data_IF_525333456391
#
_entry.id   IF_525333456391
#
_cell.length_a   1.000
_cell.length_b   1.000
_cell.length_c   1.000
_cell.angle_alpha   90.00
_cell.angle_beta   90.00
_cell.angle_gamma   90.00
#
_symmetry.space_group_name_H-M   'P 1'
#
loop_
_entity.id
_entity.type
_entity.pdbx_description
1 polymer ?
#
# COMPACT_ATOMS: atom_id res chain seq x y z
N UNK A 1 31.16 1.69 -15.50
CA UNK A 1 31.81 0.74 -14.10
C UNK A 1 31.54 1.64 -13.39
N UNK A 2 30.39 1.82 -12.83
CA UNK A 2 29.72 2.28 -11.38
C UNK A 2 28.23 2.33 -11.52
N UNK A 3 27.50 1.00 -11.46
CA UNK A 3 25.97 1.24 -11.26
C UNK A 3 26.34 1.37 -9.99
N UNK A 4 25.26 3.19 -9.49
CA UNK A 4 24.97 3.18 -7.96
C UNK A 4 23.87 2.44 -7.15
N UNK A 5 24.14 1.17 -6.92
CA UNK A 5 22.65 0.38 -6.32
C UNK A 5 22.45 1.35 -4.63
N UNK A 6 21.75 2.73 -4.84
CA UNK A 6 21.08 3.37 -3.75
C UNK A 6 19.96 2.94 -4.11
N UNK A 7 19.39 2.32 -2.74
CA UNK A 7 17.80 1.97 -2.52
C UNK A 7 16.85 3.06 -2.91
N UNK A 8 17.01 4.43 -2.41
CA UNK A 8 17.04 5.82 -2.45
C UNK A 8 18.00 6.94 -2.38
N UNK A 9 17.95 7.40 -2.96
CA UNK A 9 18.55 9.31 -3.07
C UNK A 9 18.00 10.13 -2.90
N UNK A 10 18.43 11.10 -2.00
CA UNK A 10 18.27 12.65 -1.94
C UNK A 10 19.15 13.28 -2.59
N UNK A 11 18.31 14.30 -3.65
CA UNK A 11 18.55 15.71 -4.59
C UNK A 11 18.38 16.95 -3.61
N UNK A 12 19.89 17.43 -4.13
CA UNK A 12 19.23 19.12 -3.78
C UNK A 12 18.69 19.70 -5.07
N UNK A 13 17.43 19.92 -5.21
CA UNK A 13 16.54 21.00 -6.10
C UNK A 13 16.40 22.45 -5.89
N UNK A 14 16.88 23.28 -6.90
CA UNK A 14 16.11 24.72 -6.92
C UNK A 14 14.71 24.35 -7.70
N UNK A 15 14.12 25.57 -6.98
CA UNK A 15 12.41 25.99 -7.15
C UNK A 15 12.85 26.63 -8.48
N UNK A 16 12.41 26.17 -9.73
CA UNK A 16 12.66 27.11 -11.05
C UNK A 16 12.68 28.97 -11.24
N UNK A 17 13.00 29.36 -11.14
CA UNK A 17 12.96 30.88 -11.19
C UNK A 17 12.89 31.59 -9.41
N UNK A 18 13.73 30.79 -8.61
CA UNK A 18 13.50 31.43 -7.60
C UNK A 18 14.93 30.96 -7.03
N UNK A 19 15.59 31.60 -6.10
CA UNK A 19 16.49 30.89 -5.41
C UNK A 19 16.22 30.19 -3.67
N UNK A 20 15.06 29.60 -3.73
CA UNK A 20 14.79 28.53 -2.69
C UNK A 20 14.82 26.85 -3.30
N UNK A 21 15.63 25.98 -2.33
CA UNK A 21 16.36 25.12 -2.50
C UNK A 21 15.71 23.71 -1.55
N UNK A 22 15.35 23.02 -2.47
CA UNK A 22 14.36 21.42 -1.68
C UNK A 22 15.62 20.46 -1.89
N UNK A 23 15.28 19.67 -0.58
CA UNK A 23 15.91 17.94 -0.18
C UNK A 23 14.64 17.68 -1.27
N UNK A 24 15.12 16.41 -2.55
CA UNK A 24 14.40 15.72 -2.93
C UNK A 24 14.42 14.60 -2.92
N UNK A 25 13.93 13.62 -1.96
CA UNK A 25 13.76 11.91 -1.52
C UNK A 25 13.19 11.52 -2.50
N UNK A 26 13.92 10.64 -3.70
CA UNK A 26 13.83 9.80 -4.75
C UNK A 26 13.56 8.30 -4.12
N UNK A 27 12.24 7.71 -4.15
CA UNK A 27 12.49 6.45 -4.04
C UNK A 27 12.21 5.44 -5.33
N UNK A 28 12.59 4.18 -5.54
CA UNK A 28 12.43 2.93 -6.29
C UNK A 28 10.97 2.63 -5.51
N UNK A 29 9.77 2.12 -7.01
CA UNK A 29 9.09 1.91 -6.34
C UNK A 29 8.76 -0.01 -5.73
N UNK A 30 9.92 -0.70 -6.72
CA UNK A 30 10.70 -1.61 -6.87
C UNK A 30 11.01 -2.22 -5.83
N UNK A 31 11.81 -1.59 -5.45
CA UNK A 31 12.22 -1.69 -3.94
C UNK A 31 11.30 -1.65 -3.07
N UNK A 32 10.96 -0.37 -2.87
CA UNK A 32 9.50 -0.11 -1.27
C UNK A 32 8.74 -1.68 -1.78
N UNK A 33 8.36 -1.73 -3.05
CA UNK A 33 7.56 -3.18 -2.80
C UNK A 33 8.30 -4.42 -2.64
N UNK A 34 9.73 -4.75 -3.05
CA UNK A 34 10.45 -5.71 -2.71
C UNK A 34 10.54 -6.37 -1.23
N UNK A 35 11.13 -4.84 -0.17
CA UNK A 35 11.32 -4.52 0.83
C UNK A 35 10.36 -4.30 1.77
N UNK A 36 8.89 -4.49 1.58
CA UNK A 36 7.24 -4.35 2.34
C UNK A 36 7.20 -2.85 3.23
N UNK A 37 7.89 -2.10 2.44
CA UNK A 37 8.08 -1.00 2.92
C UNK A 37 7.20 0.41 2.71
N UNK A 38 6.34 -0.14 1.87
CA UNK A 38 4.80 1.10 1.60
C UNK A 38 4.07 1.46 2.74
N UNK A 39 4.00 0.72 3.89
CA UNK A 39 3.48 1.42 5.26
C UNK A 39 4.35 2.29 5.60
N UNK A 40 5.48 1.87 5.55
CA UNK A 40 6.45 3.09 6.17
C UNK A 40 6.53 4.04 5.51
N UNK A 41 6.84 4.06 3.89
CA UNK A 41 6.86 5.25 3.28
C UNK A 41 5.40 6.28 3.22
N UNK A 42 4.53 5.70 3.74
CA UNK A 42 2.94 6.23 3.88
C UNK A 42 3.05 7.21 4.99
N UNK A 43 3.28 6.69 6.00
CA UNK A 43 4.23 6.80 7.27
C UNK A 43 4.74 8.26 7.20
N UNK A 44 5.87 7.98 6.55
CA UNK A 44 6.90 9.13 6.29
C UNK A 44 6.57 10.34 5.77
N UNK A 45 5.71 10.19 4.72
CA UNK A 45 4.50 10.87 4.26
C UNK A 45 3.70 11.71 4.70
N UNK A 46 3.46 10.97 5.48
CA UNK A 46 2.00 11.69 6.54
C UNK A 46 2.92 12.66 7.48
N UNK A 47 3.89 11.92 7.89
CA UNK A 47 4.51 12.78 9.17
C UNK A 47 4.61 14.16 8.22
N UNK A 48 5.71 14.07 7.28
CA UNK A 48 6.08 14.96 6.47
C UNK A 48 4.83 16.51 5.82
N UNK A 49 3.87 15.99 6.13
CA UNK A 49 2.58 16.59 5.33
C UNK A 49 2.15 17.18 6.94
N UNK A 50 2.29 16.72 8.14
CA UNK A 50 1.32 17.28 9.40
C UNK A 50 2.55 18.05 9.65
N UNK A 51 4.02 18.50 9.69
CA UNK A 51 4.80 19.08 10.20
C UNK A 51 4.80 20.90 9.49
N UNK A 52 3.20 21.12 9.38
CA UNK A 52 2.71 22.81 8.92
C UNK A 52 3.24 22.94 10.04
N UNK A 53 4.04 23.94 10.74
CA UNK A 53 4.58 24.74 11.90
C UNK A 53 5.18 24.39 13.00
N UNK A 54 6.38 23.47 12.69
CA UNK A 54 7.02 22.78 13.44
C UNK A 54 8.83 23.22 13.15
N UNK A 55 9.29 24.00 13.88
CA UNK A 55 10.63 24.60 13.64
C UNK A 55 11.90 23.46 13.23
N UNK A 56 11.61 21.89 13.66
CA UNK A 56 12.50 20.93 13.54
C UNK A 56 12.07 19.95 12.89
N UNK A 57 10.57 19.52 11.75
CA UNK A 57 10.30 18.86 10.68
C UNK A 57 10.83 19.50 9.57
N UNK A 58 11.36 18.82 9.00
CA UNK A 58 11.44 19.01 7.49
C UNK A 58 9.25 19.37 6.94
N UNK A 59 9.37 20.11 6.62
CA UNK A 59 7.68 20.67 6.10
C UNK A 59 7.86 19.43 4.29
N UNK A 60 7.18 18.95 4.46
CA UNK A 60 6.66 18.28 2.93
C UNK A 60 6.35 18.98 1.66
N UNK A 61 6.85 20.02 1.07
CA UNK A 61 6.74 21.05 0.06
C UNK A 61 5.77 20.56 -0.79
N UNK A 62 6.08 19.33 -1.85
CA UNK A 62 5.41 18.66 -2.72
C UNK A 62 6.16 17.36 -2.57
N UNK A 63 4.58 16.20 -3.30
CA UNK A 63 5.25 14.90 -3.87
C UNK A 63 5.17 14.62 -5.19
N UNK A 64 5.91 14.73 -5.92
CA UNK A 64 5.82 13.97 -7.14
C UNK A 64 5.97 12.53 -7.62
N UNK A 65 5.61 11.74 -8.25
CA UNK A 65 5.20 10.37 -8.95
C UNK A 65 5.63 10.53 -10.30
N UNK A 66 6.35 9.60 -10.37
CA UNK A 66 6.78 9.74 -12.20
C UNK A 66 5.27 8.69 -12.71
N UNK A 67 4.43 9.90 -13.45
CA UNK A 67 3.44 9.79 -14.14
C UNK A 67 3.23 8.20 -14.92
N UNK A 68 4.67 7.59 -15.67
CA UNK A 68 4.52 6.95 -17.03
C UNK A 68 5.00 5.71 -16.51
N UNK A 69 3.97 4.64 -16.37
CA UNK A 69 4.36 3.35 -17.06
C UNK A 69 3.58 3.35 -18.71
N UNK A 70 4.19 3.52 -19.69
CA UNK A 70 3.47 3.40 -20.99
C UNK A 70 3.17 4.86 -21.25
N UNK A 71 3.26 5.88 -20.45
CA UNK A 71 2.85 7.10 -21.00
C UNK A 71 1.54 7.81 -20.50
N UNK A 72 1.19 6.96 -19.83
CA UNK A 72 -0.48 7.51 -19.29
C UNK A 72 -0.71 8.07 -17.63
N UNK A 73 -0.68 9.18 -17.36
CA UNK A 73 -0.76 9.69 -16.16
C UNK A 73 -1.74 8.95 -14.99
N UNK A 74 -0.81 8.70 -13.62
CA UNK A 74 -1.29 7.71 -12.47
C UNK A 74 -2.12 8.51 -11.96
N UNK A 75 -3.66 8.05 -11.95
CA UNK A 75 -5.02 8.43 -11.13
C UNK A 75 -5.36 7.17 -10.23
N UNK A 76 -6.35 7.26 -9.36
CA UNK A 76 -6.89 6.27 -8.35
C UNK A 76 -7.40 5.22 -9.04
N UNK A 77 -7.83 4.89 -10.63
CA UNK A 77 -7.71 3.81 -10.98
C UNK A 77 -7.12 2.60 -11.03
N UNK A 78 -5.72 2.98 -10.68
CA UNK A 78 -5.02 2.15 -10.38
C UNK A 78 -5.29 1.23 -8.84
N UNK A 79 -5.72 1.98 -8.08
CA UNK A 79 -6.50 1.41 -6.93
C UNK A 79 -6.96 0.32 -6.73
N UNK A 80 -8.14 0.45 -7.99
CA UNK A 80 -9.02 -0.20 -8.33
C UNK A 80 -9.23 -1.31 -9.08
N UNK A 81 -8.21 -1.32 -10.24
CA UNK A 81 -7.23 -2.30 -10.95
C UNK A 81 -6.61 -3.27 -9.29
N UNK A 82 -5.87 -2.79 -8.77
CA UNK A 82 -5.00 -3.40 -7.67
C UNK A 82 -5.98 -4.63 -6.51
N UNK A 83 -7.54 -3.44 -6.32
CA UNK A 83 -8.77 -4.39 -5.90
C UNK A 83 -9.26 -5.21 -6.45
N UNK A 84 -9.29 -5.17 -7.99
CA UNK A 84 -10.36 -6.20 -8.82
C UNK A 84 -8.91 -7.51 -8.61
N UNK A 85 -7.74 -7.28 -9.20
CA UNK A 85 -6.46 -8.75 -9.17
C UNK A 85 -6.56 -9.46 -7.30
N UNK A 86 -7.25 -8.56 -6.17
CA UNK A 86 -7.31 -8.99 -5.11
C UNK A 86 -8.62 -9.99 -4.67
N UNK A 87 -9.43 -9.32 -5.52
CA UNK A 87 -10.93 -9.94 -5.30
C UNK A 87 -10.64 -11.08 -6.16
N UNK A 88 -9.71 -11.41 -7.60
CA UNK A 88 -9.87 -12.47 -7.94
C UNK A 88 -9.53 -13.13 -7.28
N UNK A 89 -7.80 -12.80 -6.63
CA UNK A 89 -7.48 -14.06 -6.14
C UNK A 89 -8.42 -14.50 -4.62
N UNK A 90 -9.01 -13.59 -4.09
CA UNK A 90 -10.13 -14.04 -3.14
C UNK A 90 -11.52 -15.29 -3.84
N UNK A 91 -11.57 -14.75 -4.66
CA UNK A 91 -12.54 -15.91 -5.37
C UNK A 91 -12.36 -17.01 -6.17
N UNK A 92 -11.23 -16.82 -6.44
CA UNK A 92 -10.53 -18.12 -7.44
C UNK A 92 -9.26 -18.57 -6.80
N UNK A 93 -8.45 -18.00 -6.04
CA UNK A 93 -7.39 -18.65 -5.36
C UNK A 93 -6.36 -18.25 -6.09
N UNK A 94 -5.98 -18.06 -7.55
CA UNK A 94 -4.65 -17.87 -8.27
C UNK A 94 -5.10 -16.30 -8.97
N UNK A 95 -3.46 -16.00 -9.29
CA UNK A 95 -3.60 -14.71 -9.90
C UNK A 95 -3.91 -14.18 -11.18
N UNK A 96 -4.56 -13.64 -11.78
CA UNK A 96 -5.36 -13.55 -13.04
C UNK A 96 -4.44 -13.12 -13.94
N UNK A 97 -3.52 -12.97 -13.79
CA UNK A 97 -1.83 -12.71 -14.75
C UNK A 97 -0.33 -13.72 -14.05
N UNK A 98 0.21 -14.33 -15.29
CA UNK A 98 1.33 -14.53 -14.65
C UNK A 98 2.44 -15.02 -15.80
N UNK A 99 3.61 -15.19 -15.66
CA UNK A 99 4.38 -15.22 -16.64
C UNK A 99 5.82 -15.83 -15.92
N UNK A 100 6.66 -16.57 -16.92
CA UNK A 100 7.77 -17.28 -16.55
C UNK A 100 8.92 -16.53 -16.13
N UNK A 101 8.80 -14.96 -16.07
CA UNK A 101 9.64 -13.62 -16.05
C UNK A 101 9.01 -12.72 -15.69
N UNK A 102 9.52 -11.37 -15.64
CA UNK A 102 9.06 -10.18 -15.27
C UNK A 102 8.19 -9.54 -17.05
N UNK A 103 8.80 -10.27 -17.79
CA UNK A 103 8.65 -9.49 -19.05
C UNK A 103 7.37 -10.13 -19.62
N UNK A 104 7.26 -11.60 -19.76
CA UNK A 104 6.23 -12.20 -19.78
C UNK A 104 4.83 -11.76 -18.68
N UNK A 105 4.93 -11.88 -17.14
CA UNK A 105 4.32 -11.54 -16.76
C UNK A 105 3.30 -9.94 -17.04
N UNK A 106 4.13 -8.67 -17.21
CA UNK A 106 4.38 -7.47 -17.66
C UNK A 106 3.01 -8.00 -19.23
N UNK A 107 3.78 -8.70 -19.92
CA UNK A 107 2.83 -8.46 -21.35
C UNK A 107 1.74 -9.55 -20.72
N UNK A 108 1.58 -10.55 -20.01
CA UNK A 108 0.22 -11.01 -19.66
C UNK A 108 -0.81 -9.55 -19.03
N UNK A 109 -0.22 -9.19 -18.07
CA UNK A 109 -1.24 -7.70 -17.54
C UNK A 109 -2.00 -6.82 -18.43
N UNK A 110 -0.84 -6.63 -19.33
CA UNK A 110 -1.37 -5.66 -20.85
C UNK A 110 -2.13 -6.35 -22.16
N UNK A 111 -2.13 -7.82 -22.09
CA UNK A 111 -2.54 -8.22 -23.46
C UNK A 111 -3.71 -8.86 -23.37
N UNK A 112 -3.19 -10.00 -21.92
CA UNK A 112 -3.89 -11.05 -21.45
C UNK A 112 -5.72 -10.58 -20.79
N UNK A 113 -6.49 -11.35 -21.25
CA UNK A 113 -7.55 -11.27 -20.48
C UNK A 113 -7.14 -12.26 -19.40
N UNK A 114 -7.93 -11.98 -17.94
CA UNK A 114 -8.45 -13.19 -17.11
C UNK A 114 -8.94 -14.14 -17.19
N UNK A 115 -8.81 -15.60 -17.15
CA UNK A 115 -9.18 -16.31 -17.10
C UNK A 115 -10.79 -16.59 -16.10
N UNK A 116 -11.78 -16.63 -16.68
CA UNK A 116 -12.99 -16.62 -15.89
C UNK A 116 -13.84 -17.91 -15.27
N UNK A 117 -13.70 -19.00 -14.32
CA UNK A 117 -14.43 -20.23 -14.09
C UNK A 117 -15.86 -19.96 -14.26
N UNK A 118 -16.37 -21.29 -14.85
CA UNK A 118 -17.72 -21.20 -14.64
C UNK A 118 -18.30 -21.32 -12.99
N UNK A 119 -18.01 -21.49 -12.06
CA UNK A 119 -18.43 -20.98 -10.85
C UNK A 119 -18.80 -20.08 -9.92
N UNK A 120 -18.34 -18.90 -11.13
CA UNK A 120 -18.38 -17.34 -10.57
C UNK A 120 -19.74 -17.14 -10.74
N UNK A 121 -20.75 -16.27 -9.68
CA UNK A 121 -21.98 -15.76 -9.82
C UNK A 121 -21.48 -14.91 -11.09
N UNK A 122 -23.02 -14.43 -11.55
CA UNK A 122 -22.88 -13.75 -12.87
C UNK A 122 -22.58 -12.33 -12.36
N UNK A 123 -22.51 -11.69 -10.58
CA UNK A 123 -22.19 -10.40 -10.19
C UNK A 123 -20.95 -10.62 -10.12
N UNK A 124 -20.32 -11.54 -9.70
CA UNK A 124 -18.81 -11.55 -9.77
C UNK A 124 -18.01 -11.83 -10.75
N UNK A 125 -18.67 -11.68 -11.44
CA UNK A 125 -18.11 -12.11 -13.23
C UNK A 125 -18.47 -10.40 -13.51
N UNK A 126 -19.42 -10.07 -13.11
CA UNK A 126 -19.29 -8.24 -13.84
C UNK A 126 -18.50 -7.50 -13.42
N UNK A 127 -18.21 -7.44 -11.86
CA UNK A 127 -17.21 -6.44 -11.05
C UNK A 127 -16.16 -6.70 -11.36
N UNK A 128 -15.43 -7.97 -11.50
CA UNK A 128 -14.06 -8.32 -12.12
C UNK A 128 -13.98 -7.73 -13.03
N UNK A 129 -14.57 -8.04 -14.39
CA UNK A 129 -14.40 -7.31 -15.95
C UNK A 129 -14.61 -5.83 -16.14
N UNK A 130 -15.27 -5.23 -14.50
CA UNK A 130 -15.54 -3.55 -14.57
C UNK A 130 -14.03 -3.38 -13.96
N UNK A 131 -13.39 -3.80 -13.11
CA UNK A 131 -12.25 -3.31 -12.29
C UNK A 131 -11.27 -4.14 -12.83
N UNK A 132 -10.87 -5.00 -13.58
CA UNK A 132 -9.51 -5.48 -14.41
C UNK A 132 -10.02 -5.23 -16.18
N UNK A 133 -10.27 -3.55 -16.36
CA UNK A 133 -10.54 -3.19 -17.42
C UNK A 133 -9.30 -2.22 -17.59
N UNK A 134 -8.57 -3.08 -18.91
CA UNK A 134 -7.43 -2.32 -19.37
C UNK A 134 -7.18 -0.72 -19.72
N UNK A 135 -8.73 -0.20 -19.76
CA UNK A 135 -8.63 1.36 -20.06
C UNK A 135 -9.07 1.46 -18.65
N UNK A 136 -8.00 2.45 -18.57
CA UNK A 136 -8.47 3.52 -16.61
C UNK A 136 -9.79 4.24 -17.03
N UNK A 137 -10.03 4.87 -17.88
CA UNK A 137 -11.14 5.89 -18.28
C UNK A 137 -12.26 5.06 -18.13
N UNK A 138 -12.46 4.44 -18.45
CA UNK A 138 -13.49 2.78 -18.62
C UNK A 138 -13.98 2.08 -17.70
N UNK A 139 -12.97 1.94 -16.61
CA UNK A 139 -12.42 1.08 -15.48
C UNK A 139 -13.42 1.76 -14.05
N UNK A 140 -13.69 0.75 -13.80
CA UNK A 140 -14.95 0.83 -12.41
C UNK A 140 -14.08 1.65 -11.33
N UNK A 141 -14.62 2.73 -10.93
CA UNK A 141 -13.98 3.93 -9.56
C UNK A 141 -13.44 4.63 -10.72
N UNK A 142 -13.52 5.22 -11.60
CA UNK A 142 -12.77 6.17 -12.45
C UNK A 142 -13.30 7.21 -12.32
N UNK A 143 -13.41 8.60 -12.46
CA UNK A 143 -14.18 9.94 -12.46
C UNK A 143 -15.12 9.92 -13.87
N UNK A 144 -14.71 9.42 -14.52
CA UNK A 144 -15.69 9.29 -15.62
C UNK A 144 -16.47 8.23 -15.95
N UNK A 145 -16.23 7.38 -15.06
CA UNK A 145 -16.94 5.80 -15.30
C UNK A 145 -18.29 5.48 -15.44
N UNK A 146 -18.57 4.64 -16.48
CA UNK A 146 -20.71 5.49 -16.55
C UNK A 146 -21.40 3.99 -15.82
N UNK A 147 -20.36 3.04 -14.85
CA UNK A 147 -20.94 2.03 -14.08
C UNK A 147 -20.91 2.45 -12.72
N UNK A 148 -20.78 3.60 -12.20
CA UNK A 148 -21.15 4.16 -10.93
C UNK A 148 -20.08 3.83 -9.98
N UNK A 149 -20.56 4.25 -8.57
CA UNK A 149 -19.95 3.62 -7.49
C UNK A 149 -19.73 2.30 -7.39
N UNK A 150 -18.48 1.81 -6.67
CA UNK A 150 -18.37 0.32 -6.15
C UNK A 150 -18.98 0.63 -5.44
N UNK A 151 -19.52 0.48 -4.56
CA UNK A 151 -20.60 1.03 -3.71
C UNK A 151 -21.98 -0.03 -4.47
N UNK A 152 -22.36 0.47 -5.56
CA UNK A 152 -23.53 0.24 -6.19
C UNK A 152 -23.58 -0.84 -7.22
N UNK A 153 -22.25 -1.68 -7.09
CA UNK A 153 -22.40 -2.72 -7.60
C UNK A 153 -22.96 -3.70 -6.95
N UNK A 154 -24.10 -5.15 -8.04
CA UNK A 154 -24.93 -5.66 -7.53
C UNK A 154 -24.09 -7.47 -6.71
N UNK A 155 -22.64 -6.88 -7.00
CA UNK A 155 -21.83 -7.80 -6.09
C UNK A 155 -21.62 -7.57 -4.49
N UNK A 156 -22.08 -6.22 -4.07
CA UNK A 156 -22.21 -5.87 -2.59
C UNK A 156 -23.36 -5.32 -2.25
N UNK A 157 -24.69 -6.06 -2.75
CA UNK A 157 -26.33 -5.91 -2.88
C UNK A 157 -26.21 -5.85 -1.25
N UNK A 158 -25.68 -6.98 -0.59
CA UNK A 158 -25.88 -8.25 0.80
C UNK A 158 -25.25 -6.73 1.90
N UNK A 159 -24.50 -6.28 1.53
CA UNK A 159 -23.64 -5.38 2.17
C UNK A 159 -24.04 -3.78 2.96
N UNK A 160 -24.87 -4.14 3.84
CA UNK A 160 -25.34 -2.78 3.96
C UNK A 160 -24.41 -2.01 5.02
N UNK A 161 -23.39 -1.00 4.20
CA UNK A 161 -22.15 0.12 4.46
C UNK A 161 -22.33 0.61 5.83
N UNK A 162 -23.53 1.22 6.22
CA UNK A 162 -23.49 1.94 7.34
C UNK A 162 -23.36 0.96 8.49
N UNK A 163 -23.87 -0.29 8.37
CA UNK A 163 -23.31 -1.17 8.91
C UNK A 163 -21.98 -1.93 9.21
N UNK A 164 -21.76 -1.97 8.34
CA UNK A 164 -20.19 -2.61 8.14
C UNK A 164 -19.79 -1.17 8.78
N UNK A 165 -19.36 0.00 8.78
CA UNK A 165 -18.80 1.15 8.85
C UNK A 165 -18.74 1.37 10.89
N UNK A 166 -20.20 0.85 11.14
CA UNK A 166 -20.41 0.62 12.73
C UNK A 166 -19.94 -0.49 13.85
N UNK A 167 -19.63 -1.72 12.54
CA UNK A 167 -18.78 -2.85 12.93
C UNK A 167 -19.83 -3.62 13.60
N UNK A 168 -21.40 -3.43 12.73
CA UNK A 168 -22.81 -4.32 13.40
C UNK A 168 -22.93 -5.38 12.31
N UNK A 169 -22.18 -5.62 11.20
CA UNK A 169 -22.05 -7.29 10.18
C UNK A 169 -21.49 -8.13 11.11
N UNK A 170 -21.81 -9.21 11.26
CA UNK A 170 -21.08 -10.62 11.53
C UNK A 170 -20.04 -11.13 10.80
N UNK A 171 -18.83 -11.25 11.35
CA UNK A 171 -17.92 -11.48 10.17
C UNK A 171 -18.18 -13.05 9.83
N UNK A 172 -17.83 -13.44 8.56
CA UNK A 172 -18.31 -15.15 7.94
C UNK A 172 -17.58 -16.00 8.48
N UNK A 173 -16.05 -15.34 8.73
CA UNK A 173 -15.00 -16.09 9.46
C UNK A 173 -14.56 -15.74 11.19
N UNK A 174 -15.11 -16.34 12.10
CA UNK A 174 -14.53 -16.16 12.99
C UNK A 174 -12.91 -16.86 13.79
N UNK A 175 -11.90 -16.42 13.99
CA UNK A 175 -10.61 -17.09 14.34
C UNK A 175 -11.09 -17.80 15.46
N UNK A 176 -10.75 -18.69 15.91
CA UNK A 176 -10.69 -19.76 16.94
C UNK A 176 -10.24 -19.27 17.60
N UNK A 177 -9.40 -17.97 19.01
CA UNK A 177 -8.39 -17.96 19.79
C UNK A 177 -9.06 -18.26 20.90
N UNK A 178 -8.24 -19.00 21.94
CA UNK A 178 -8.23 -19.80 23.03
C UNK A 178 -7.86 -19.11 24.27
N UNK A 179 -7.17 -18.08 23.84
CA UNK A 179 -6.49 -17.23 25.19
C UNK A 179 -5.92 -15.93 24.72
N UNK A 180 -5.55 -14.81 25.58
CA UNK A 180 -4.81 -13.86 24.47
C UNK A 180 -3.64 -13.35 23.98
N UNK A 181 -2.73 -14.74 24.48
CA UNK A 181 -1.58 -15.27 24.31
C UNK A 181 -1.17 -16.37 23.05
N UNK A 182 -2.55 -16.67 22.67
CA UNK A 182 -3.13 -17.49 21.72
C UNK A 182 -2.04 -17.75 20.30
N UNK A 183 -1.00 -18.58 19.57
CA UNK A 183 0.12 -17.93 18.09
C UNK A 183 -0.41 -19.05 17.70
N UNK A 184 -1.27 -19.56 17.53
CA UNK A 184 -2.15 -20.89 16.50
C UNK A 184 -1.90 -20.60 15.20
N UNK A 185 -2.12 -19.13 14.94
CA UNK A 185 -2.22 -18.80 13.10
C UNK A 185 -1.13 -18.11 13.19
N UNK A 186 -0.30 -18.08 13.65
CA UNK A 186 1.34 -17.62 13.44
C UNK A 186 2.28 -19.19 12.71
N UNK A 187 3.66 -18.80 12.24
CA UNK A 187 4.42 -19.55 11.69
C UNK A 187 5.33 -20.03 13.23
N UNK A 188 5.27 -21.81 13.38
CA UNK A 188 6.20 -21.86 14.75
C UNK A 188 7.69 -21.15 14.13
N UNK A 189 8.49 -21.32 12.93
CA UNK A 189 9.13 -20.47 12.89
C UNK A 189 9.61 -18.88 13.84
N UNK A 190 8.60 -18.48 13.57
CA UNK A 190 8.67 -17.28 14.38
C UNK A 190 8.73 -17.58 16.46
N UNK A 191 7.41 -17.97 16.55
CA UNK A 191 6.56 -18.07 17.64
C UNK A 191 7.76 -18.89 18.76
N UNK A 192 8.29 -19.87 17.88
CA UNK A 192 9.79 -21.03 18.63
C UNK A 192 10.72 -19.79 18.63
N UNK A 193 10.81 -18.88 18.65
CA UNK A 193 12.24 -17.86 18.80
C UNK A 193 11.99 -17.45 20.27
N UNK A 194 12.92 -17.22 21.01
CA UNK A 194 13.11 -16.51 21.84
C UNK A 194 13.01 -14.91 21.85
N UNK A 195 11.71 -14.54 22.27
CA UNK A 195 11.54 -13.20 21.77
C UNK A 195 13.12 -11.77 22.50
N UNK A 196 13.96 -11.60 21.24
CA UNK A 196 14.75 -10.90 21.99
C UNK A 196 15.54 -9.50 21.49
N UNK A 197 15.72 -8.53 21.57
CA UNK A 197 16.38 -7.31 20.99
C UNK A 197 17.53 -7.55 20.32
N UNK A 198 17.76 -7.41 19.18
CA UNK A 198 18.93 -7.53 18.35
C UNK A 198 19.83 -5.99 18.67
N UNK A 199 20.53 -6.76 19.31
CA UNK A 199 22.03 -5.92 20.10
C UNK A 199 22.27 -5.19 19.21
N UNK A 200 22.46 -3.79 19.42
CA UNK A 200 23.05 -2.66 19.12
C UNK A 200 25.02 -2.73 19.35
N UNK A 201 25.77 -2.53 18.63
CA UNK A 201 26.76 -1.72 18.99
C UNK A 201 27.17 -0.99 19.27
N UNK A 202 28.03 -0.81 20.52
CA UNK A 202 28.28 0.40 21.57
C UNK A 202 28.45 1.76 20.89
N UNK A 203 29.41 0.88 19.81
CA UNK A 203 30.22 2.61 18.64
C UNK A 203 28.86 3.13 17.96
N UNK A 204 28.15 2.66 17.64
CA UNK A 204 27.18 3.30 16.77
C UNK A 204 26.05 4.03 18.05
N UNK A 205 25.89 3.47 19.20
CA UNK A 205 25.00 4.53 19.55
C UNK A 205 25.84 5.80 20.29
N UNK A 206 27.14 5.80 20.43
CA UNK A 206 28.02 6.40 20.97
C UNK A 206 28.32 7.85 19.78
N UNK A 207 28.22 7.11 18.63
CA UNK A 207 28.19 8.38 17.05
C UNK A 207 27.34 8.81 17.08
N UNK A 208 26.15 8.95 17.07
CA UNK A 208 24.91 8.89 16.79
C UNK A 208 24.35 9.86 17.44
N UNK A 209 24.14 11.05 16.82
CA UNK A 209 23.29 12.42 17.84
C UNK A 209 22.10 12.01 18.23
N UNK A 210 21.60 12.33 19.53
CA UNK A 210 20.55 12.18 19.86
C UNK A 210 19.39 13.50 20.41
N UNK A 211 19.89 14.24 19.76
CA UNK A 211 19.18 15.35 19.50
C UNK A 211 17.50 14.87 18.95
N UNK A 212 18.00 14.56 17.64
CA UNK A 212 16.26 14.31 16.44
C UNK A 212 15.71 13.42 17.35
N UNK A 213 15.97 13.00 18.62
CA UNK A 213 14.90 12.14 18.96
C UNK A 213 14.18 12.75 20.17
N UNK A 214 14.29 14.04 20.37
CA UNK A 214 13.64 14.84 21.01
C UNK A 214 12.28 15.07 20.88
N UNK A 215 11.44 15.10 21.89
CA UNK A 215 10.15 15.00 21.95
C UNK A 215 9.50 13.55 20.83
N UNK A 216 10.37 12.51 20.81
CA UNK A 216 9.88 11.55 20.59
C UNK A 216 8.35 10.82 21.50
N UNK A 217 8.59 10.68 22.96
CA UNK A 217 8.07 10.54 23.81
C UNK A 217 6.29 10.98 23.28
N UNK A 218 5.45 9.96 23.35
CA UNK A 218 4.21 10.25 22.97
C UNK A 218 3.51 9.32 23.41
N UNK A 219 2.44 9.40 23.96
CA UNK A 219 1.57 8.65 24.61
C UNK A 219 0.12 9.20 24.91
N UNK A 220 -0.41 8.20 23.91
CA UNK A 220 -2.20 8.80 23.63
C UNK A 220 -3.01 8.95 24.74
N UNK A 221 -3.70 9.88 24.81
CA UNK A 221 -4.30 10.16 26.05
C UNK A 221 -5.82 9.31 26.53
N UNK A 222 -6.19 8.71 25.22
CA UNK A 222 -7.25 8.13 25.10
C UNK A 222 -7.08 6.25 25.01
N UNK A 223 -5.59 5.93 25.14
CA UNK A 223 -4.82 4.86 25.92
C UNK A 223 -5.58 4.24 27.19
N UNK A 224 -6.75 3.72 27.36
CA UNK A 224 -7.61 3.05 28.51
C UNK A 224 -6.29 1.61 28.56
N UNK A 225 -5.09 1.59 29.73
CA UNK A 225 -4.62 0.66 29.96
C UNK A 225 -5.26 0.14 31.21
N UNK A 226 -6.08 -0.91 31.01
CA UNK A 226 -6.69 -1.50 31.28
C UNK A 226 -6.03 -3.29 31.92
#
# INVERSE_FOLDING_TARGET
MMEDETQSCVLLAELRDTEYYYAVKCLKKDVVLEDDDVECTLIERKVLALGTNHPYLCHLFATFQTDIIKGLKYNQTVDWWSFGVLLYEMLIGQSPFSGCDEDELFWSICNEMPSYPRFLSHEALTILTRLLDKDARTRLGGTECMHGDIRDQDFFHAIHWDRLERRELETPFRPRVRHPMDTQYFDKAFTGERPRLTAVEPHVLRSMDQEPFRGFSYTNPNTTDR
#
